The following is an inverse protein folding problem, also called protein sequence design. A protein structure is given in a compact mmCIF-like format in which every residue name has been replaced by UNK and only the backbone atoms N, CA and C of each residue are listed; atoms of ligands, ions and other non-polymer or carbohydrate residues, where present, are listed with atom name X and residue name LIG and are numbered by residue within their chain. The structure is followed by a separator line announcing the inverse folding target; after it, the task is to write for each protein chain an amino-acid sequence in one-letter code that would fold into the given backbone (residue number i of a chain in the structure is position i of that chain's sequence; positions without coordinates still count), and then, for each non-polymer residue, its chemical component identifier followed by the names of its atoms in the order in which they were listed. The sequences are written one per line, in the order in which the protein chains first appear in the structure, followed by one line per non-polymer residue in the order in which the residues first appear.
data_IF_878375452383
#
_entry.id   IF_878375452383
#
_cell.length_a   1.000
_cell.length_b   1.000
_cell.length_c   1.000
_cell.angle_alpha   90.00
_cell.angle_beta   90.00
_cell.angle_gamma   90.00
#
_symmetry.space_group_name_H-M   'P 1'
#
loop_
_entity.id
_entity.type
_entity.pdbx_description
1 polymer ?
#
# COMPACT_ATOMS: atom_id res chain seq x y z
N UNK A 1 -7.01 -7.32 20.46
CA UNK A 1 -8.49 -7.57 20.71
C UNK A 1 -8.83 -5.65 20.33
N UNK A 2 -9.05 -5.22 19.32
CA UNK A 2 -10.52 -4.91 18.71
C UNK A 2 -10.68 -4.55 16.72
N UNK A 3 -9.72 -4.79 16.17
CA UNK A 3 -9.83 -4.67 14.32
C UNK A 3 -11.18 -5.66 14.41
N UNK A 4 -11.63 -6.68 15.23
CA UNK A 4 -12.79 -7.96 14.91
C UNK A 4 -13.54 -6.79 14.84
N UNK A 5 -14.36 -5.85 15.65
CA UNK A 5 -15.85 -4.87 15.66
C UNK A 5 -15.98 -4.70 14.14
N UNK A 6 -14.67 -3.63 13.65
CA UNK A 6 -14.55 -2.58 12.18
C UNK A 6 -14.44 -3.87 11.10
N UNK A 7 -14.10 -5.03 11.37
CA UNK A 7 -13.97 -5.81 10.33
C UNK A 7 -14.73 -6.81 10.02
N UNK A 8 -15.84 -7.12 11.21
CA UNK A 8 -17.59 -7.60 11.01
C UNK A 8 -17.98 -6.47 10.37
N UNK A 9 -17.93 -5.19 10.70
CA UNK A 9 -19.28 -4.81 10.59
C UNK A 9 -18.91 -4.53 8.62
N UNK A 10 -17.47 -4.26 8.32
CA UNK A 10 -17.52 -4.20 6.59
C UNK A 10 -18.05 -5.66 6.17
N UNK A 11 -17.55 -6.86 6.77
CA UNK A 11 -18.15 -7.71 6.00
C UNK A 11 -19.75 -8.43 6.13
N UNK A 12 -20.50 -7.37 7.42
CA UNK A 12 -22.12 -7.53 7.29
C UNK A 12 -22.30 -6.17 6.43
N UNK A 13 -21.69 -5.29 6.25
CA UNK A 13 -21.71 -4.17 4.97
C UNK A 13 -21.81 -4.92 3.85
N UNK A 14 -20.93 -5.36 3.18
CA UNK A 14 -20.25 -6.44 2.10
C UNK A 14 -22.02 -7.49 2.20
N UNK A 15 -21.84 -7.85 3.16
CA UNK A 15 -23.15 -9.11 2.55
C UNK A 15 -24.78 -8.51 3.01
N UNK A 16 -24.91 -7.13 3.50
CA UNK A 16 -26.15 -6.71 3.11
C UNK A 16 -25.95 -5.82 1.76
N UNK A 17 -25.46 -5.68 1.45
CA UNK A 17 -24.75 -5.62 0.04
C UNK A 17 -25.10 -6.30 -1.26
N UNK A 18 -25.01 -7.55 -0.60
CA UNK A 18 -25.77 -9.33 -1.34
C UNK A 18 -26.60 -9.87 -0.79
N UNK A 19 -27.61 -9.20 -0.86
CA UNK A 19 -28.80 -9.60 -2.48
C UNK A 19 -29.77 -8.11 -2.70
N UNK A 20 -29.29 -7.28 -3.84
CA UNK A 20 -30.76 -7.22 -4.58
C UNK A 20 -30.48 -6.78 -6.12
N UNK A 21 -30.01 -8.03 -6.51
CA UNK A 21 -30.26 -8.02 -7.75
C UNK A 21 -30.99 -9.20 -8.49
N UNK A 22 -31.89 -9.67 -7.96
CA UNK A 22 -33.18 -10.29 -9.08
C UNK A 22 -34.15 -9.44 -9.09
N UNK A 23 -35.21 -10.06 -10.38
CA UNK A 23 -36.19 -9.64 -11.24
C UNK A 23 -36.40 -8.58 -11.28
N UNK A 24 -35.69 -8.50 -12.29
CA UNK A 24 -36.94 -7.47 -13.52
C UNK A 24 -36.24 -8.74 -15.21
N UNK A 25 -37.31 -9.32 -15.49
CA UNK A 25 -37.35 -10.57 -16.29
C UNK A 25 -37.74 -9.79 -17.88
N UNK A 26 -36.85 -9.98 -18.37
CA UNK A 26 -37.10 -10.05 -19.70
C UNK A 26 -36.69 -11.59 -20.26
N UNK A 27 -37.89 -12.17 -21.05
CA UNK A 27 -37.74 -13.90 -21.35
C UNK A 27 -37.53 -13.39 -23.13
N UNK A 28 -36.32 -14.24 -23.12
CA UNK A 28 -35.88 -15.30 -24.19
C UNK A 28 -34.78 -16.33 -24.03
N UNK A 29 -35.57 -17.72 -23.63
CA UNK A 29 -34.85 -19.13 -24.14
C UNK A 29 -34.42 -19.01 -25.59
N UNK A 30 -33.06 -20.12 -25.28
CA UNK A 30 -32.67 -21.79 -25.68
C UNK A 30 -31.24 -21.13 -25.76
N UNK A 31 -30.27 -22.44 -25.40
CA UNK A 31 -30.35 -23.79 -25.10
C UNK A 31 -29.05 -23.73 -24.27
N UNK A 32 -29.38 -24.99 -23.29
CA UNK A 32 -28.57 -25.61 -22.52
C UNK A 32 -27.32 -26.61 -23.31
N UNK A 33 -26.17 -26.63 -22.71
CA UNK A 33 -25.71 -27.93 -22.70
C UNK A 33 -24.67 -27.45 -21.94
N UNK A 34 -24.60 -28.94 -20.68
CA UNK A 34 -23.67 -29.72 -19.88
C UNK A 34 -22.28 -30.10 -20.36
N UNK A 35 -21.19 -29.48 -20.42
CA UNK A 35 -19.37 -30.22 -20.59
C UNK A 35 -18.58 -29.21 -19.96
N UNK A 36 -18.29 -30.34 -18.89
CA UNK A 36 -17.30 -31.33 -18.10
C UNK A 36 -15.87 -30.10 -18.07
N UNK A 37 -15.19 -30.00 -16.83
CA UNK A 37 -13.89 -29.04 -16.53
C UNK A 37 -12.59 -30.22 -17.64
N UNK A 38 -12.25 -29.44 -18.24
CA UNK A 38 -10.86 -29.37 -18.89
C UNK A 38 -10.49 -28.37 -18.44
N UNK A 39 -8.93 -27.90 -18.25
CA UNK A 39 -7.90 -27.26 -18.00
C UNK A 39 -8.18 -25.84 -19.35
N UNK A 40 -8.30 -24.26 -18.75
CA UNK A 40 -8.38 -23.42 -19.65
C UNK A 40 -7.39 -23.45 -20.43
N UNK A 41 -6.89 -23.81 -21.48
CA UNK A 41 -6.33 -23.21 -22.24
C UNK A 41 -5.83 -22.07 -22.23
N UNK A 42 -4.54 -21.23 -21.81
CA UNK A 42 -4.55 -19.90 -21.43
C UNK A 42 -4.17 -18.83 -22.60
N UNK A 43 -5.05 -18.34 -23.02
CA UNK A 43 -5.75 -17.25 -24.15
C UNK A 43 -4.49 -16.93 -24.29
N UNK A 44 -4.10 -16.72 -25.23
CA UNK A 44 -2.80 -15.76 -25.53
C UNK A 44 -3.00 -14.85 -26.25
N UNK A 45 -3.11 -13.36 -25.90
CA UNK A 45 -3.57 -12.61 -26.62
C UNK A 45 -2.79 -12.13 -28.24
N UNK A 46 -4.08 -11.47 -28.52
CA UNK A 46 -3.72 -11.59 -29.94
C UNK A 46 -2.27 -10.86 -30.62
N UNK A 47 -1.62 -10.05 -29.44
CA UNK A 47 -0.40 -9.28 -30.16
C UNK A 47 1.16 -10.01 -29.61
N UNK A 48 0.59 -11.65 -29.54
CA UNK A 48 1.49 -12.16 -29.03
C UNK A 48 2.18 -12.73 -30.35
N UNK A 49 3.27 -13.11 -30.52
CA UNK A 49 3.23 -14.01 -31.85
C UNK A 49 3.82 -15.23 -31.25
N UNK A 50 3.51 -16.30 -32.19
CA UNK A 50 3.50 -17.82 -31.65
C UNK A 50 4.99 -18.14 -31.92
N UNK A 51 5.65 -17.79 -32.91
CA UNK A 51 7.09 -17.59 -33.45
C UNK A 51 8.12 -16.94 -32.29
N UNK A 52 7.91 -16.68 -31.55
CA UNK A 52 8.56 -15.79 -30.63
C UNK A 52 8.41 -16.46 -29.06
N UNK A 53 9.99 -15.80 -28.67
CA UNK A 53 9.87 -16.76 -27.06
C UNK A 53 8.40 -15.41 -26.00
N UNK A 54 8.20 -15.83 -25.38
CA UNK A 54 7.03 -15.19 -24.68
C UNK A 54 7.61 -14.62 -23.18
N UNK A 55 9.06 -14.94 -23.40
CA UNK A 55 9.35 -14.09 -21.81
C UNK A 55 10.57 -13.29 -22.65
N UNK A 56 10.84 -12.62 -23.65
CA UNK A 56 11.06 -11.24 -24.38
C UNK A 56 10.15 -10.26 -24.37
N UNK A 57 8.99 -10.49 -24.38
CA UNK A 57 7.75 -9.69 -24.33
C UNK A 57 8.36 -9.38 -22.75
N UNK A 58 8.14 -10.17 -21.64
CA UNK A 58 8.60 -9.66 -20.18
C UNK A 58 9.94 -8.84 -19.91
N UNK A 59 10.56 -9.50 -20.92
CA UNK A 59 12.57 -8.24 -20.74
C UNK A 59 11.81 -7.13 -21.25
N UNK A 60 11.37 -7.18 -22.27
CA UNK A 60 10.50 -5.66 -23.06
C UNK A 60 9.92 -4.50 -22.07
N UNK A 61 9.11 -5.55 -21.75
CA UNK A 61 7.95 -5.07 -20.52
C UNK A 61 8.70 -4.39 -19.15
N UNK A 62 9.72 -4.99 -18.97
CA UNK A 62 10.74 -4.40 -17.77
C UNK A 62 11.75 -3.20 -18.22
N UNK A 63 12.18 -3.45 -19.30
CA UNK A 63 12.96 -2.67 -19.76
C UNK A 63 12.65 -1.47 -20.93
N UNK A 64 12.19 -1.22 -21.26
CA UNK A 64 11.54 -0.41 -22.18
C UNK A 64 10.03 0.58 -21.55
N UNK A 65 10.05 1.61 -21.23
CA UNK A 65 9.13 2.27 -20.47
C UNK A 65 7.70 2.54 -20.99
N UNK A 66 8.26 2.56 -23.25
CA UNK A 66 6.92 2.89 -23.96
C UNK A 66 6.21 1.69 -24.24
N UNK A 67 7.19 0.86 -24.17
CA UNK A 67 6.45 -0.97 -24.32
C UNK A 67 4.97 -0.54 -23.00
N UNK A 68 5.59 -0.94 -21.73
CA UNK A 68 4.89 -0.44 -20.95
C UNK A 68 3.53 0.35 -20.91
N UNK A 69 4.05 1.29 -21.04
CA UNK A 69 2.86 2.53 -21.46
C UNK A 69 2.01 2.07 -22.54
N UNK A 70 1.94 1.56 -23.77
CA UNK A 70 1.95 0.85 -24.12
C UNK A 70 0.40 -0.44 -24.46
N UNK A 71 1.24 -1.05 -23.73
CA UNK A 71 0.32 -2.33 -23.30
C UNK A 71 -0.57 -2.08 -22.04
N UNK A 72 -0.87 -1.14 -20.92
CA UNK A 72 -1.01 -0.63 -20.28
C UNK A 72 -2.79 0.21 -21.20
N UNK A 73 -2.12 0.95 -22.13
CA UNK A 73 -3.22 1.47 -22.71
C UNK A 73 -4.46 0.63 -23.30
N UNK A 74 -3.45 -0.66 -24.20
CA UNK A 74 -4.66 -1.45 -24.85
C UNK A 74 -5.03 -2.67 -24.63
N UNK A 75 -4.27 -3.21 -22.68
CA UNK A 75 -5.07 -4.17 -22.44
C UNK A 75 -5.13 -3.88 -20.76
N UNK A 76 -5.77 -2.80 -20.21
CA UNK A 76 -6.07 -2.44 -18.93
C UNK A 76 -6.49 -3.34 -18.20
N UNK A 77 -7.14 -4.79 -18.48
CA UNK A 77 -7.52 -5.55 -17.52
C UNK A 77 -6.86 -6.97 -17.51
N UNK A 78 -5.45 -7.05 -18.11
CA UNK A 78 -4.74 -7.99 -18.43
C UNK A 78 -3.05 -8.08 -17.83
N UNK A 79 -2.53 -9.09 -17.21
CA UNK A 79 -1.60 -8.81 -17.01
C UNK A 79 -0.91 -9.15 -18.01
N UNK A 80 1.01 -8.71 -17.81
CA UNK A 80 1.73 -9.19 -18.80
C UNK A 80 2.08 -10.48 -19.09
N UNK A 81 2.17 -11.27 -18.03
CA UNK A 81 2.27 -12.32 -17.64
C UNK A 81 1.15 -13.32 -18.52
N UNK A 82 0.19 -12.92 -17.87
CA UNK A 82 -1.08 -13.74 -18.66
C UNK A 82 -1.37 -13.40 -20.04
N UNK A 83 -1.37 -12.36 -20.27
CA UNK A 83 -1.12 -11.82 -21.81
C UNK A 83 -0.65 -12.75 -22.66
N UNK A 84 0.70 -13.10 -22.76
CA UNK A 84 1.82 -14.01 -22.72
C UNK A 84 1.96 -15.36 -22.49
N UNK A 85 1.19 -15.96 -21.66
CA UNK A 85 1.05 -17.50 -21.42
C UNK A 85 1.49 -18.04 -20.34
N UNK A 86 2.36 -17.11 -19.62
CA UNK A 86 3.33 -17.22 -18.37
C UNK A 86 2.90 -17.16 -16.86
N UNK A 87 3.44 -17.58 -16.09
CA UNK A 87 3.23 -17.17 -14.46
C UNK A 87 3.74 -16.29 -13.88
N UNK A 88 2.94 -15.63 -12.80
CA UNK A 88 3.80 -14.97 -12.19
C UNK A 88 4.90 -15.00 -11.77
N UNK A 89 5.67 -16.17 -11.45
CA UNK A 89 6.52 -17.00 -10.75
C UNK A 89 8.09 -16.45 -12.37
N UNK A 90 7.25 -16.65 -13.17
CA UNK A 90 8.54 -16.29 -14.53
C UNK A 90 8.46 -14.68 -14.49
N UNK A 91 7.57 -13.72 -13.94
CA UNK A 91 8.04 -12.95 -13.87
C UNK A 91 9.00 -12.37 -13.10
N UNK A 92 8.93 -12.93 -11.91
CA UNK A 92 9.55 -12.45 -10.55
C UNK A 92 11.32 -12.94 -11.03
N UNK A 93 11.34 -14.06 -11.67
CA UNK A 93 12.79 -14.56 -12.28
C UNK A 93 12.90 -14.05 -13.19
N UNK A 94 12.88 -13.09 -14.08
CA UNK A 94 12.90 -12.61 -14.99
C UNK A 94 13.24 -11.24 -14.44
N UNK A 95 12.50 -10.58 -13.67
CA UNK A 95 12.45 -9.58 -12.93
C UNK A 95 14.32 -9.36 -12.35
N UNK A 96 14.26 -10.25 -11.48
CA UNK A 96 15.42 -10.58 -10.93
C UNK A 96 16.94 -10.57 -11.92
N UNK A 97 16.67 -11.43 -13.17
CA UNK A 97 17.81 -11.86 -13.75
C UNK A 97 18.03 -10.14 -14.77
N UNK A 98 17.02 -9.08 -14.63
CA UNK A 98 16.95 -8.08 -15.21
C UNK A 98 17.67 -6.84 -14.39
N UNK A 99 17.69 -7.11 -13.14
CA UNK A 99 18.15 -6.16 -11.92
C UNK A 99 18.23 -6.77 -11.07
N UNK A 100 19.14 -7.71 -10.46
CA UNK A 100 19.67 -7.85 -9.13
C UNK A 100 19.50 -7.02 -7.94
N UNK A 101 18.63 -7.26 -7.20
CA UNK A 101 18.41 -6.16 -5.94
C UNK A 101 19.51 -7.13 -4.91
N UNK A 102 20.58 -6.45 -4.68
CA UNK A 102 20.99 -7.26 -3.34
C UNK A 102 20.56 -7.75 -2.31
N UNK A 103 20.73 -8.81 -2.05
CA UNK A 103 20.31 -9.77 -0.60
C UNK A 103 21.04 -9.15 0.53
N UNK A 104 19.58 -9.15 1.38
CA UNK A 104 20.55 -8.08 2.68
C UNK A 104 21.13 -9.15 3.91
N UNK A 105 22.04 -9.05 3.70
CA UNK A 105 23.19 -10.20 4.91
C UNK A 105 23.03 -9.21 6.15
N UNK A 106 22.24 -9.74 7.05
CA UNK A 106 21.89 -9.19 8.46
C UNK A 106 23.54 -9.10 9.58
N UNK A 107 24.19 -8.29 9.32
CA UNK A 107 25.20 -8.07 10.40
C UNK A 107 25.58 -7.55 11.92
N UNK A 108 25.11 -7.91 12.66
CA UNK A 108 25.05 -7.43 14.08
C UNK A 108 26.11 -6.57 14.34
N UNK A 109 26.41 -5.63 14.32
CA UNK A 109 27.66 -5.02 15.75
C UNK A 109 27.16 -3.57 16.39
N UNK A 110 27.26 -3.44 17.51
CA UNK A 110 27.20 -2.02 18.19
C UNK A 110 27.90 -0.58 18.33
N UNK A 111 27.77 0.15 18.28
CA UNK A 111 28.21 1.60 17.87
C UNK A 111 29.40 1.48 19.40
N UNK A 112 30.89 2.51 18.89
CA UNK A 112 31.77 2.35 19.81
C UNK A 112 31.97 4.54 18.86
N UNK A 113 32.36 5.06 19.98
CA UNK A 113 31.86 7.14 19.74
C UNK A 113 33.14 7.38 19.10
N UNK A 114 32.99 8.85 18.71
CA UNK A 114 33.45 10.20 18.23
C UNK A 114 34.82 10.29 17.85
N UNK A 115 34.79 11.11 16.87
CA UNK A 115 35.33 12.41 17.22
C UNK A 115 35.64 13.13 16.00
N UNK A 116 35.07 14.62 15.67
CA UNK A 116 35.43 15.94 15.10
C UNK A 116 36.47 16.01 14.16
N UNK A 117 36.40 16.08 13.39
CA UNK A 117 37.49 17.35 12.33
C UNK A 117 36.73 18.02 11.14
N UNK A 118 36.96 18.89 11.13
CA UNK A 118 36.34 19.74 9.80
C UNK A 118 37.48 19.50 9.01
N UNK A 119 37.43 19.23 7.63
CA UNK A 119 38.26 20.10 6.49
C UNK A 119 37.97 19.53 5.02
N UNK A 120 37.48 20.70 4.25
CA UNK A 120 36.94 21.12 2.83
C UNK A 120 37.95 19.99 2.07
N UNK A 121 37.75 19.52 1.28
CA UNK A 121 38.44 19.42 -0.17
C UNK A 121 37.25 19.11 -1.29
N UNK A 122 37.25 19.75 -2.21
CA UNK A 122 36.69 20.01 -3.35
C UNK A 122 37.19 19.11 -4.29
N UNK A 123 36.22 18.67 -4.67
CA UNK A 123 36.83 17.45 -6.02
C UNK A 123 35.74 17.09 -6.52
N UNK A 124 35.10 17.38 -7.85
CA UNK A 124 34.39 17.68 -8.66
C UNK A 124 34.46 15.77 -9.43
N UNK A 125 33.50 14.94 -9.13
CA UNK A 125 33.84 13.59 -9.88
C UNK A 125 32.38 12.98 -10.03
N UNK A 126 31.72 13.57 -11.26
CA UNK A 126 30.61 13.05 -11.84
C UNK A 126 30.48 11.42 -12.23
N UNK A 127 30.05 10.53 -10.73
CA UNK A 127 29.40 9.49 -11.07
C UNK A 127 28.06 9.15 -11.26
N UNK A 128 27.75 8.40 -12.02
CA UNK A 128 26.03 8.22 -12.41
C UNK A 128 25.60 7.83 -10.90
N UNK A 129 24.13 8.20 -10.80
CA UNK A 129 23.73 8.12 -9.53
C UNK A 129 22.81 6.57 -9.33
N UNK A 130 23.88 5.72 -8.68
CA UNK A 130 23.43 4.89 -7.71
C UNK A 130 22.56 6.00 -6.48
N UNK A 131 21.63 5.18 -6.29
CA UNK A 131 20.75 5.04 -5.18
C UNK A 131 21.49 5.31 -4.10
N UNK A 132 22.47 6.48 -3.58
CA UNK A 132 23.32 6.47 -2.04
C UNK A 132 21.77 7.20 -1.67
N UNK A 133 21.09 5.90 -0.46
CA UNK A 133 20.65 6.25 0.51
C UNK A 133 20.81 7.91 1.08
N UNK A 134 21.01 8.58 1.35
CA UNK A 134 21.04 10.05 1.82
C UNK A 134 20.86 9.33 3.02
N UNK A 135 21.76 9.76 4.07
CA UNK A 135 21.39 9.69 5.59
C UNK A 135 20.28 10.57 6.07
N UNK A 136 20.03 11.35 5.42
CA UNK A 136 18.31 12.30 5.27
C UNK A 136 17.40 11.41 5.28
N UNK A 137 17.42 10.13 3.94
CA UNK A 137 16.25 9.78 3.98
C UNK A 137 15.84 8.42 5.16
N UNK A 138 16.88 8.18 6.00
CA UNK A 138 17.10 7.54 7.40
C UNK A 138 15.93 8.17 8.05
N UNK A 139 14.95 7.17 8.57
CA UNK A 139 13.93 7.95 9.46
C UNK A 139 14.12 7.08 10.63
N UNK A 140 14.11 7.45 11.81
CA UNK A 140 14.28 6.97 12.97
C UNK A 140 12.86 6.31 13.30
N UNK A 141 13.27 5.00 13.33
CA UNK A 141 11.83 4.15 13.66
C UNK A 141 11.27 4.39 15.03
N UNK A 142 11.75 4.84 15.80
CA UNK A 142 11.61 5.35 17.31
C UNK A 142 10.42 6.64 16.80
N UNK A 143 10.64 7.25 15.51
CA UNK A 143 9.33 8.59 15.63
C UNK A 143 7.94 7.92 14.69
N UNK A 144 8.48 6.69 14.51
CA UNK A 144 7.77 6.17 13.54
C UNK A 144 6.49 5.16 14.72
N UNK A 145 7.14 4.28 15.80
CA UNK A 145 5.94 3.59 16.79
C UNK A 145 5.83 4.60 17.38
N UNK A 146 4.70 4.31 17.85
CA UNK A 146 4.37 4.88 19.41
C UNK A 146 3.95 3.61 20.54
N UNK A 147 4.10 4.04 21.58
CA UNK A 147 4.04 2.73 22.96
C UNK A 147 2.36 3.49 23.40
N UNK A 148 1.70 2.42 24.09
CA UNK A 148 0.60 2.38 24.84
C UNK A 148 1.14 3.07 25.98
N UNK A 149 0.38 3.36 27.36
CA UNK A 149 0.52 4.46 28.28
C UNK A 149 1.13 2.55 29.30
N UNK A 150 0.95 1.61 28.98
CA UNK A 150 1.73 0.30 29.28
C UNK A 150 2.40 0.38 29.22
N UNK A 151 3.17 0.44 27.90
CA UNK A 151 4.31 0.22 27.49
C UNK A 151 4.32 -1.06 26.72
N UNK A 152 2.78 -2.40 26.70
CA UNK A 152 2.95 -3.78 26.62
C UNK A 152 2.56 -3.54 25.06
N UNK A 153 2.35 -2.22 24.18
CA UNK A 153 1.76 -2.33 22.93
C UNK A 153 2.67 -1.50 22.01
N UNK A 154 2.73 -1.58 21.10
CA UNK A 154 3.22 -0.79 19.75
C UNK A 154 2.25 -0.90 19.00
N UNK A 155 2.14 1.02 18.40
CA UNK A 155 1.67 0.78 17.07
C UNK A 155 2.31 1.86 15.80
N UNK A 156 1.59 1.47 14.71
CA UNK A 156 2.79 1.64 13.52
C UNK A 156 1.31 2.23 12.52
N UNK A 157 1.45 3.30 11.77
CA UNK A 157 0.23 3.47 10.90
C UNK A 157 1.23 3.94 9.81
N UNK A 158 0.47 3.21 8.95
CA UNK A 158 1.16 3.64 7.35
C UNK A 158 -0.01 4.19 6.51
N UNK A 159 0.24 4.58 5.81
CA UNK A 159 -0.96 5.67 5.01
C UNK A 159 -1.17 4.91 3.30
N UNK A 160 -2.21 4.35 3.48
CA UNK A 160 -2.19 3.45 2.10
C UNK A 160 -3.34 4.60 0.71
N UNK A 161 -4.30 5.39 1.54
CA UNK A 161 -4.59 6.46 0.31
C UNK A 161 -4.90 7.71 0.72
N UNK A 162 -4.67 8.68 -0.06
CA UNK A 162 -4.70 9.92 -0.08
C UNK A 162 -5.50 9.90 -0.86
N UNK A 163 -6.50 11.55 -0.51
CA UNK A 163 -7.00 12.21 -1.30
C UNK A 163 -6.36 13.48 -2.44
N UNK A 164 -6.41 13.13 -3.55
CA UNK A 164 -6.08 14.26 -4.76
C UNK A 164 -6.54 15.59 -4.50
N UNK A 165 -8.06 15.74 -3.51
CA UNK A 165 -8.34 16.73 -3.10
C UNK A 165 -7.47 18.26 -2.76
N UNK A 166 -7.22 18.95 -3.95
CA UNK A 166 -6.00 19.81 -3.55
C UNK A 166 -6.35 21.25 -3.06
N UNK A 167 -5.97 21.59 -2.07
CA UNK A 167 -6.19 22.49 -1.15
C UNK A 167 -6.54 23.71 -2.01
N UNK A 168 -7.21 24.47 -2.22
CA UNK A 168 -7.40 25.45 -3.09
C UNK A 168 -6.73 26.96 -2.65
N UNK A 169 -5.74 26.52 -1.58
CA UNK A 169 -4.99 27.85 -1.60
C UNK A 169 -3.53 27.14 -0.99
N UNK A 170 -2.59 27.25 -1.37
CA UNK A 170 -1.34 26.82 -0.89
C UNK A 170 -1.63 27.60 0.87
N UNK A 171 -1.68 26.33 1.61
CA UNK A 171 -2.05 27.08 2.79
C UNK A 171 -0.34 27.63 3.05
N UNK A 172 0.06 28.47 3.99
CA UNK A 172 0.83 29.82 4.53
C UNK A 172 1.52 28.51 5.48
N UNK A 173 0.90 27.34 6.07
CA UNK A 173 1.51 26.76 6.94
C UNK A 173 2.32 25.65 6.72
N UNK A 174 1.95 25.42 5.39
CA UNK A 174 2.57 24.37 4.78
C UNK A 174 1.56 23.22 3.93
N UNK A 175 2.33 22.61 3.03
CA UNK A 175 1.30 21.61 2.34
C UNK A 175 0.46 20.32 3.45
N UNK A 176 -0.72 20.53 3.11
CA UNK A 176 -1.33 19.56 3.75
C UNK A 176 -2.54 18.00 3.34
N UNK A 177 -2.05 16.83 3.45
CA UNK A 177 -2.30 15.80 2.67
C UNK A 177 -3.83 15.15 3.45
N UNK A 178 -4.90 15.08 2.81
CA UNK A 178 -6.12 14.68 3.41
C UNK A 178 -5.99 13.00 3.10
N UNK A 179 -5.62 12.27 4.40
CA UNK A 179 -5.93 10.80 4.35
C UNK A 179 -7.45 10.34 4.01
N UNK A 180 -7.21 8.80 3.29
CA UNK A 180 -8.76 8.70 3.37
C UNK A 180 -8.55 6.89 4.60
N UNK A 181 -7.56 6.17 3.60
CA UNK A 181 -6.93 4.89 3.95
C UNK A 181 -6.15 4.90 5.16
N UNK A 182 -5.43 4.30 6.18
CA UNK A 182 -4.68 3.68 7.23
C UNK A 182 -4.60 2.21 6.93
N UNK A 183 -3.28 1.36 7.21
CA UNK A 183 -2.94 0.31 7.65
C UNK A 183 -2.44 0.45 9.09
N UNK A 184 -2.50 0.42 10.60
CA UNK A 184 -2.54 0.21 11.10
C UNK A 184 -2.04 -0.94 12.03
N UNK A 185 -0.71 -1.03 12.35
CA UNK A 185 -0.19 -2.12 12.97
C UNK A 185 0.14 -2.08 14.43
N UNK A 186 -0.45 -2.66 15.18
CA UNK A 186 -0.28 -3.35 16.71
C UNK A 186 0.66 -4.62 17.09
N UNK A 187 1.49 -4.04 17.46
CA UNK A 187 2.04 -5.11 17.83
C UNK A 187 2.31 -4.99 19.34
N UNK A 188 2.02 -6.51 19.81
CA UNK A 188 2.24 -6.82 21.45
C UNK A 188 3.45 -7.23 22.15
N UNK A 189 4.41 -6.29 22.63
CA UNK A 189 5.49 -6.80 22.92
C UNK A 189 5.70 -8.31 23.95
N UNK A 190 4.79 -8.59 24.69
CA UNK A 190 4.76 -9.81 25.92
C UNK A 190 4.64 -10.56 24.84
N UNK A 191 3.28 -11.15 23.81
CA UNK A 191 2.75 -12.27 23.28
C UNK A 191 3.68 -12.20 21.87
N UNK A 192 4.31 -10.76 21.31
CA UNK A 192 4.87 -11.20 20.00
C UNK A 192 3.63 -11.40 19.10
N UNK A 193 2.45 -11.16 19.21
CA UNK A 193 1.34 -10.95 18.08
C UNK A 193 1.82 -9.72 17.31
N UNK A 194 1.18 -9.69 16.34
CA UNK A 194 0.95 -8.56 15.48
C UNK A 194 -0.44 -8.63 14.88
N UNK A 195 -1.15 -7.68 15.19
CA UNK A 195 -2.53 -7.14 14.90
C UNK A 195 -2.49 -6.31 13.65
N UNK A 196 -2.71 -6.54 12.56
CA UNK A 196 -3.10 -5.65 11.32
C UNK A 196 -4.67 -5.20 10.80
N UNK A 197 -4.70 -3.86 10.57
CA UNK A 197 -6.32 -3.91 10.40
C UNK A 197 -5.89 -2.71 9.56
N UNK A 198 -6.98 -2.39 8.29
CA UNK A 198 -6.74 -1.23 7.15
C UNK A 198 -7.79 -0.65 7.70
N UNK A 199 -8.12 0.65 8.06
CA UNK A 199 -9.40 1.53 7.81
C UNK A 199 -9.30 2.70 7.00
N UNK A 200 -11.11 2.76 6.53
CA UNK A 200 -11.23 3.81 6.05
C UNK A 200 -11.54 4.71 6.47
N UNK A 201 -11.12 5.55 7.13
CA UNK A 201 -10.94 6.96 8.04
C UNK A 201 -11.98 7.77 7.40
N UNK A 202 -12.16 7.94 5.73
CA UNK A 202 -13.88 8.51 5.40
C UNK A 202 -15.01 7.93 5.60
N UNK A 203 -14.98 6.65 6.01
CA UNK A 203 -16.13 6.30 6.15
C UNK A 203 -16.46 6.14 8.12
N UNK A 204 -15.46 6.19 8.41
CA UNK A 204 -15.04 5.85 10.35
C UNK A 204 -16.07 7.74 10.69
N UNK A 205 -15.35 9.03 9.99
CA UNK A 205 -15.65 10.25 10.24
C UNK A 205 -16.99 10.15 9.81
N UNK A 206 -17.24 9.46 8.94
CA UNK A 206 -19.12 9.75 8.45
C UNK A 206 -19.38 9.33 9.40
N UNK A 207 -19.80 7.95 9.91
CA UNK A 207 -20.27 7.05 10.70
C UNK A 207 -20.36 7.90 12.06
N UNK A 208 -18.96 8.88 12.49
CA UNK A 208 -19.26 9.21 13.46
C UNK A 208 -19.98 10.19 13.72
N UNK A 209 -19.95 11.55 12.72
CA UNK A 209 -20.86 12.40 12.34
C UNK A 209 -22.35 11.76 12.48
N UNK A 210 -22.87 10.63 12.50
CA UNK A 210 -24.17 10.01 11.97
C UNK A 210 -24.48 9.75 13.03
N UNK A 211 -23.55 9.02 13.67
CA UNK A 211 -23.99 8.21 15.34
C UNK A 211 -23.73 9.44 16.76
N UNK A 212 -22.77 10.08 16.20
CA UNK A 212 -22.02 11.25 17.55
C UNK A 212 -22.58 12.61 17.18
N UNK A 213 -22.28 13.00 16.31
CA UNK A 213 -22.62 14.34 15.52
C UNK A 213 -21.80 15.15 15.59
N UNK A 214 -20.23 14.20 15.98
CA UNK A 214 -19.24 15.06 15.95
C UNK A 214 -18.71 15.22 14.49
N UNK A 215 -17.91 15.95 14.25
CA UNK A 215 -17.29 16.09 12.73
C UNK A 215 -15.87 16.51 13.61
N UNK A 216 -15.12 15.63 12.57
CA UNK A 216 -13.34 15.65 13.32
C UNK A 216 -12.96 16.29 12.00
N UNK A 217 -11.34 16.90 12.18
CA UNK A 217 -10.65 17.34 11.12
C UNK A 217 -9.21 16.64 11.09
N UNK A 218 -8.86 15.58 11.96
CA UNK A 218 -8.06 14.21 11.96
C UNK A 218 -7.65 14.14 10.67
N UNK A 219 -8.10 14.11 9.67
CA UNK A 219 -7.77 13.26 8.41
C UNK A 219 -6.76 14.09 7.83
N UNK A 220 -6.68 15.45 7.67
CA UNK A 220 -5.69 16.05 7.42
C UNK A 220 -4.43 16.26 8.25
N UNK A 221 -2.87 15.82 7.71
CA UNK A 221 -2.06 15.30 8.14
C UNK A 221 -0.78 16.35 6.81
N UNK A 222 0.25 16.85 7.79
CA UNK A 222 1.09 17.25 7.50
C UNK A 222 2.15 16.58 6.33
N UNK A 223 2.68 17.22 5.30
CA UNK A 223 3.54 16.69 4.82
C UNK A 223 4.76 16.13 5.53
N UNK A 224 5.00 16.83 6.35
CA UNK A 224 6.04 16.85 7.64
C UNK A 224 6.00 15.53 7.92
N UNK A 225 4.78 15.49 8.67
CA UNK A 225 4.73 14.61 9.42
C UNK A 225 4.13 13.27 9.10
N UNK A 226 4.71 12.85 7.68
CA UNK A 226 4.76 12.02 6.57
C UNK A 226 6.14 11.45 6.65
N UNK A 227 6.65 10.19 6.57
CA UNK A 227 7.96 9.90 6.38
C UNK A 227 7.91 8.46 5.42
N UNK A 228 8.54 8.39 4.27
CA UNK A 228 8.24 6.91 3.51
C UNK A 228 6.81 6.15 3.60
N UNK A 229 6.22 7.28 3.86
CA UNK A 229 4.50 6.62 4.23
C UNK A 229 3.99 6.45 4.82
N UNK A 230 5.37 6.44 6.27
CA UNK A 230 4.49 6.47 7.54
C UNK A 230 4.29 7.73 7.89
N UNK A 231 3.31 7.87 9.21
CA UNK A 231 3.11 8.62 9.99
C UNK A 231 4.04 8.87 11.17
N UNK A 232 4.54 9.92 11.43
CA UNK A 232 4.65 10.51 12.58
C UNK A 232 4.44 9.78 14.22
N UNK A 233 4.92 9.54 15.01
CA UNK A 233 4.24 8.89 16.42
C UNK A 233 2.99 10.06 17.31
N UNK A 234 3.61 11.14 16.61
CA UNK A 234 2.86 12.39 17.23
C UNK A 234 1.86 13.08 16.47
N UNK A 235 1.47 11.88 15.26
CA UNK A 235 -0.22 12.52 14.94
C UNK A 235 -0.81 11.04 14.91
N UNK A 236 -0.46 9.74 15.58
CA UNK A 236 -1.08 8.35 15.86
C UNK A 236 -2.01 8.28 16.22
N UNK A 237 -2.17 9.24 17.49
CA UNK A 237 -3.66 9.36 18.33
C UNK A 237 -4.42 10.02 17.97
N UNK A 238 -4.33 11.33 16.90
CA UNK A 238 -4.98 12.09 16.16
C UNK A 238 -6.03 11.12 14.92
N UNK A 239 -5.20 11.00 14.09
CA UNK A 239 -5.82 9.88 13.16
C UNK A 239 -6.45 8.62 13.72
N UNK A 240 -6.34 8.25 15.11
CA UNK A 240 -7.22 7.04 15.04
C UNK A 240 -7.97 7.31 16.37
N UNK A 241 -8.33 8.89 16.69
CA UNK A 241 -8.93 9.45 17.82
C UNK A 241 -10.64 8.81 17.19
N UNK A 242 -11.01 8.66 16.07
CA UNK A 242 -12.39 8.38 15.64
C UNK A 242 -12.35 7.43 15.65
N UNK A 243 -11.63 6.24 14.86
CA UNK A 243 -12.13 4.92 15.29
C UNK A 243 -11.94 4.36 16.70
N UNK A 244 -11.37 5.28 17.73
CA UNK A 244 -11.22 4.68 18.82
C UNK A 244 -12.46 5.13 19.94
N UNK A 245 -12.82 6.05 18.79
CA UNK A 245 -13.68 6.74 19.74
C UNK A 245 -15.14 5.61 19.38
N UNK A 246 -15.08 4.72 18.58
CA UNK A 246 -16.02 3.97 17.78
C UNK A 246 -16.23 2.73 18.60
N UNK A 247 -14.86 2.59 19.23
CA UNK A 247 -13.94 1.12 19.70
C UNK A 247 -14.18 0.36 18.51
N UNK A 248 -13.50 0.79 17.40
CA UNK A 248 -12.83 -0.42 16.63
C UNK A 248 -11.45 -0.54 17.06
N UNK A 249 -10.64 0.71 17.85
CA UNK A 249 -9.43 0.51 17.92
C UNK A 249 -9.17 0.48 19.88
N UNK A 250 -8.18 -0.37 20.27
CA UNK A 250 -7.67 -0.13 22.07
C UNK A 250 -6.35 -0.06 21.62
N UNK A 251 -5.90 0.94 22.03
CA UNK A 251 -4.45 1.06 22.13
C UNK A 251 -4.22 1.36 23.31
#
# INVERSE_FOLDING_TARGET
MNFKRYLDKIKKKTEKIQPKIEAETIVTEDTVTDQEIQPEAKKILRFVDPNKDPRDYLKRYIKESKYKNWFHRNYPDHTIYEAVGLTASDYVKIKREISPEPEQIINNKKPKEKNRSKEEINSKITLQQEHKTTFDDFVDERLLVSNNAFGDKEMKIKIIEVSDETAHAAWKFGDRVKVNKILVTIKHLETQQIEESEFDIEEIEKELREKRRYASSNRWTSTKDIKNGFVLKTKHTSLISDAASLDYILF
#
